data_IF_744006444198
#
_entry.id   IF_744006444198
#
_cell.length_a   1.000
_cell.length_b   1.000
_cell.length_c   1.000
_cell.angle_alpha   90.00
_cell.angle_beta   90.00
_cell.angle_gamma   90.00
#
_symmetry.space_group_name_H-M   'P 1'
#
loop_
_entity.id
_entity.type
_entity.pdbx_description
1 polymer ?
#
# COMPACT_ATOMS: atom_id res chain seq x y z
N UNK A 1 71.64 -34.52 24.19
CA UNK A 1 70.92 -33.05 22.97
C UNK A 1 69.96 -34.03 21.90
N UNK A 2 70.01 -35.21 21.87
CA UNK A 2 68.72 -35.34 20.47
C UNK A 2 67.80 -36.08 20.65
N UNK A 3 67.04 -35.78 22.14
CA UNK A 3 65.74 -36.22 22.64
C UNK A 3 65.17 -35.31 22.10
N UNK A 4 65.15 -33.73 22.50
CA UNK A 4 64.36 -32.79 22.13
C UNK A 4 63.97 -32.24 20.46
N UNK A 5 64.66 -32.62 19.83
CA UNK A 5 64.59 -32.35 18.39
C UNK A 5 63.23 -33.58 18.09
N UNK A 6 63.26 -35.16 18.40
CA UNK A 6 62.49 -35.43 18.08
C UNK A 6 60.86 -35.18 18.69
N UNK A 7 60.41 -34.14 19.82
CA UNK A 7 59.51 -34.18 19.89
C UNK A 7 59.01 -32.52 19.32
N UNK A 8 59.83 -31.67 19.46
CA UNK A 8 59.35 -30.51 18.11
C UNK A 8 58.67 -31.10 17.12
N UNK A 9 59.97 -31.96 15.91
CA UNK A 9 59.41 -32.31 14.83
C UNK A 9 57.61 -32.92 14.88
N UNK A 10 57.27 -33.86 16.25
CA UNK A 10 55.86 -34.40 16.12
C UNK A 10 54.86 -33.64 16.16
N UNK A 11 55.36 -32.32 17.16
CA UNK A 11 54.47 -31.41 17.48
C UNK A 11 54.56 -30.06 15.90
N UNK A 12 55.51 -30.12 15.49
CA UNK A 12 55.47 -29.45 14.07
C UNK A 12 54.44 -30.29 13.32
N UNK A 13 54.57 -31.71 12.73
CA UNK A 13 53.89 -33.15 11.71
C UNK A 13 51.99 -32.16 12.84
N UNK A 14 52.24 -32.83 13.92
CA UNK A 14 50.76 -32.67 13.93
C UNK A 14 50.31 -31.05 13.91
N UNK A 15 50.68 -29.95 14.47
CA UNK A 15 50.22 -28.91 13.81
C UNK A 15 50.29 -28.39 12.29
N UNK A 16 50.60 -29.19 11.45
CA UNK A 16 50.76 -29.00 10.32
C UNK A 16 49.12 -29.73 9.80
N UNK A 17 49.27 -31.08 10.13
CA UNK A 17 47.77 -31.95 9.91
C UNK A 17 46.77 -31.33 10.11
N UNK A 18 46.98 -30.42 11.35
CA UNK A 18 45.48 -29.74 12.09
C UNK A 18 45.07 -28.86 11.19
N UNK A 19 46.42 -27.94 10.66
CA UNK A 19 46.53 -26.89 10.48
C UNK A 19 45.42 -26.91 8.84
N UNK A 20 46.20 -27.72 7.96
CA UNK A 20 45.45 -28.28 6.76
C UNK A 20 43.65 -29.18 6.90
N UNK A 21 43.90 -30.24 8.11
CA UNK A 21 42.34 -30.05 8.45
C UNK A 21 41.39 -29.47 8.66
N UNK A 22 41.62 -27.98 9.67
CA UNK A 22 41.05 -27.15 9.88
C UNK A 22 40.62 -26.07 8.77
N UNK A 23 41.85 -26.07 7.46
CA UNK A 23 41.63 -25.88 5.75
C UNK A 23 40.53 -26.19 5.20
N UNK A 24 40.95 -27.31 5.04
CA UNK A 24 39.42 -28.08 4.60
C UNK A 24 38.14 -28.02 4.67
N UNK A 25 37.69 -27.91 6.60
CA UNK A 25 36.56 -27.89 7.10
C UNK A 25 36.10 -26.35 6.60
N UNK A 26 37.13 -25.14 6.56
CA UNK A 26 36.88 -23.66 6.49
C UNK A 26 36.19 -23.86 5.16
N UNK A 27 37.16 -24.36 4.15
CA UNK A 27 36.67 -24.83 2.51
C UNK A 27 35.10 -25.41 2.50
N UNK A 28 35.28 -26.59 2.58
CA UNK A 28 33.64 -27.47 2.71
C UNK A 28 32.86 -26.43 3.44
N UNK A 29 32.68 -25.68 4.40
CA UNK A 29 31.52 -24.95 5.20
C UNK A 29 31.36 -23.88 4.27
N UNK A 30 32.46 -22.97 3.62
CA UNK A 30 32.29 -22.15 2.87
C UNK A 30 31.86 -22.40 1.49
N UNK A 31 32.27 -23.64 0.88
CA UNK A 31 31.57 -24.38 -0.01
C UNK A 31 29.60 -24.49 0.20
N UNK A 32 29.90 -25.36 1.11
CA UNK A 32 28.25 -25.20 1.71
C UNK A 32 27.56 -24.35 1.34
N UNK A 33 27.97 -22.70 2.16
CA UNK A 33 27.48 -22.11 2.19
C UNK A 33 27.36 -21.09 1.31
N UNK A 34 28.04 -20.84 0.06
CA UNK A 34 28.26 -20.49 -0.91
C UNK A 34 27.81 -20.66 -2.27
N UNK A 35 27.72 -22.33 -2.29
CA UNK A 35 27.55 -23.22 -3.73
C UNK A 35 25.99 -23.94 -3.52
N UNK A 36 25.57 -24.61 -1.87
CA UNK A 36 24.62 -25.16 -2.37
C UNK A 36 23.23 -24.71 -1.74
N UNK A 37 23.44 -23.34 -1.60
CA UNK A 37 21.96 -22.75 -1.28
C UNK A 37 21.67 -22.21 -2.43
N UNK A 38 21.57 -22.42 -3.81
CA UNK A 38 20.84 -21.71 -5.20
C UNK A 38 19.74 -22.76 -5.24
N UNK A 39 19.69 -23.57 -4.59
CA UNK A 39 18.18 -24.48 -4.43
C UNK A 39 17.56 -23.77 -3.62
N UNK A 40 16.21 -22.82 -4.90
CA UNK A 40 14.88 -22.24 -3.87
C UNK A 40 14.01 -23.22 -2.81
N UNK A 41 14.35 -22.85 -1.72
CA UNK A 41 14.27 -23.83 -0.60
C UNK A 41 12.30 -24.18 -0.51
N UNK A 42 11.92 -25.50 -0.29
CA UNK A 42 10.84 -25.83 -0.30
C UNK A 42 10.33 -25.14 1.00
N UNK A 43 9.77 -24.37 1.61
CA UNK A 43 8.92 -24.22 3.02
C UNK A 43 7.45 -24.86 3.30
N UNK A 44 7.49 -25.31 4.17
CA UNK A 44 5.40 -25.71 4.70
C UNK A 44 5.12 -24.57 4.88
N UNK A 45 5.88 -23.77 5.51
CA UNK A 45 5.82 -22.39 6.56
C UNK A 45 6.44 -21.25 6.99
N UNK A 46 6.40 -20.10 6.43
CA UNK A 46 7.12 -19.06 6.84
C UNK A 46 6.77 -18.23 7.90
N UNK A 47 7.50 -17.65 8.95
CA UNK A 47 6.78 -16.60 9.81
C UNK A 47 8.51 -15.36 9.55
N UNK A 48 7.72 -14.53 9.25
CA UNK A 48 8.29 -13.58 8.83
C UNK A 48 7.41 -12.16 8.95
N UNK A 49 8.41 -10.90 9.20
CA UNK A 49 7.60 -9.67 9.75
C UNK A 49 7.45 -8.93 7.90
N UNK A 50 8.20 -9.52 7.18
CA UNK A 50 8.14 -8.97 5.72
C UNK A 50 9.39 -9.54 4.42
N UNK A 51 7.88 -9.57 3.55
CA UNK A 51 8.63 -10.13 2.27
C UNK A 51 8.44 -9.21 1.12
N UNK A 52 9.57 -9.06 0.45
CA UNK A 52 9.71 -8.27 -1.01
C UNK A 52 9.60 -8.96 -1.99
N UNK A 53 8.84 -9.14 -2.91
CA UNK A 53 9.06 -9.75 -4.29
C UNK A 53 9.65 -8.57 -5.03
N UNK A 54 10.80 -9.21 -5.90
CA UNK A 54 11.56 -8.43 -6.66
C UNK A 54 11.83 -9.39 -7.99
N UNK A 55 12.38 -8.02 -9.00
CA UNK A 55 12.42 -8.66 -10.28
C UNK A 55 14.18 -9.09 -10.31
N UNK A 56 14.61 -9.32 -11.34
CA UNK A 56 16.72 -9.49 -11.48
C UNK A 56 16.91 -8.62 -11.29
N UNK A 57 16.83 -7.63 -11.39
CA UNK A 57 17.63 -5.83 -11.56
C UNK A 57 17.11 -5.41 -9.84
N UNK A 58 16.10 -5.79 -8.82
CA UNK A 58 15.92 -5.26 -7.87
C UNK A 58 15.12 -4.84 -7.71
N UNK A 59 14.11 -4.26 -9.29
CA UNK A 59 13.18 -3.59 -8.59
C UNK A 59 11.80 -4.25 -7.69
N UNK A 60 11.33 -3.36 -7.11
CA UNK A 60 10.36 -4.03 -6.07
C UNK A 60 9.14 -4.24 -6.10
N UNK A 61 8.28 -5.06 -6.82
CA UNK A 61 7.47 -5.67 -7.63
C UNK A 61 5.95 -5.68 -6.60
N UNK A 62 5.58 -6.33 -5.29
CA UNK A 62 5.24 -6.43 -4.15
C UNK A 62 5.80 -6.96 -2.57
N UNK A 63 5.09 -6.08 -2.04
CA UNK A 63 5.53 -6.03 -0.05
C UNK A 63 4.56 -7.07 0.44
N UNK A 64 4.70 -7.49 1.18
CA UNK A 64 4.16 -8.42 1.96
C UNK A 64 4.99 -8.07 3.55
N UNK A 65 3.65 -7.32 4.64
CA UNK A 65 3.94 -6.60 5.66
C UNK A 65 3.37 -6.47 6.65
N UNK A 66 4.29 -6.84 8.04
CA UNK A 66 3.28 -6.09 9.83
C UNK A 66 2.92 -4.83 9.38
N UNK A 67 2.60 -3.49 10.40
CA UNK A 67 2.66 -2.58 10.28
C UNK A 67 3.52 -2.03 10.35
N UNK A 68 4.51 -2.31 11.57
CA UNK A 68 5.89 -1.87 11.64
C UNK A 68 6.67 -1.52 10.63
N UNK A 69 6.61 -3.00 9.96
CA UNK A 69 7.65 -3.55 8.67
C UNK A 69 7.01 -2.83 7.42
N UNK A 70 5.70 -1.90 7.75
CA UNK A 70 5.15 -1.51 6.30
C UNK A 70 5.98 -0.49 5.32
N UNK A 71 6.10 -0.93 4.18
CA UNK A 71 6.71 0.10 2.79
C UNK A 71 5.77 1.26 2.89
N UNK A 72 6.15 2.61 2.61
CA UNK A 72 6.09 4.00 3.08
C UNK A 72 4.91 4.23 1.70
N UNK A 73 5.75 3.76 0.46
CA UNK A 73 5.66 3.90 -1.06
C UNK A 73 6.73 4.26 -1.76
N UNK A 74 6.23 4.28 -3.06
CA UNK A 74 7.34 5.18 -3.93
C UNK A 74 6.67 5.92 -4.82
N UNK A 75 7.16 7.36 -5.43
CA UNK A 75 5.83 7.81 -6.00
C UNK A 75 7.34 8.87 -7.05
N UNK A 76 7.06 8.47 -8.12
CA UNK A 76 8.35 9.45 -9.29
C UNK A 76 9.56 8.80 -8.83
N UNK A 77 9.65 7.27 -8.93
CA UNK A 77 11.32 6.40 -8.10
C UNK A 77 11.55 7.29 -6.83
N UNK A 78 10.84 8.11 -6.00
CA UNK A 78 11.43 7.99 -4.84
C UNK A 78 10.42 7.73 -3.51
N UNK A 79 11.16 6.72 -2.67
CA UNK A 79 10.46 6.27 -1.55
C UNK A 79 9.97 7.51 -0.60
N UNK A 80 8.69 7.73 -0.60
CA UNK A 80 8.00 8.45 0.59
C UNK A 80 8.84 8.81 1.58
N UNK A 81 8.73 9.37 2.70
CA UNK A 81 8.98 9.83 4.32
C UNK A 81 8.49 8.74 5.21
N UNK A 82 8.90 7.91 6.38
CA UNK A 82 7.95 6.43 7.07
C UNK A 82 6.35 7.02 7.61
N UNK A 83 5.52 6.48 6.89
CA UNK A 83 3.97 6.77 7.72
C UNK A 83 3.14 5.40 8.04
N UNK A 84 2.17 5.80 8.90
CA UNK A 84 1.83 4.87 9.46
C UNK A 84 0.90 4.08 8.86
N UNK A 85 1.17 3.04 8.37
CA UNK A 85 0.31 1.95 7.19
C UNK A 85 -0.14 0.86 8.14
N UNK A 86 -1.46 0.48 7.87
CA UNK A 86 -1.85 -1.65 7.87
C UNK A 86 -1.10 -1.95 7.34
N UNK A 87 -0.79 -3.49 8.10
CA UNK A 87 -0.38 -4.44 7.61
C UNK A 87 -1.22 -5.33 6.41
N UNK A 88 -0.74 -5.84 5.21
CA UNK A 88 -1.24 -5.89 4.43
C UNK A 88 -0.29 -6.13 3.05
N UNK A 89 -0.77 -5.92 1.81
CA UNK A 89 0.14 -6.04 0.91
C UNK A 89 0.11 -5.14 -0.19
N UNK A 90 1.44 -4.33 -0.53
CA UNK A 90 1.24 -2.92 -1.55
C UNK A 90 1.69 -3.56 -3.05
N UNK A 91 1.26 -3.05 -4.07
CA UNK A 91 2.03 -3.76 -5.16
C UNK A 91 2.72 -2.20 -6.55
N UNK A 92 3.71 -2.68 -6.94
CA UNK A 92 4.44 -1.50 -7.46
C UNK A 92 4.62 -1.64 -8.65
N UNK A 93 4.45 -1.07 -9.84
CA UNK A 93 4.23 -1.09 -11.33
C UNK A 93 5.67 -1.34 -11.70
N UNK A 94 6.02 -1.79 -12.97
CA UNK A 94 7.34 -2.35 -13.94
C UNK A 94 8.59 -1.02 -13.76
N UNK A 95 8.52 0.32 -13.04
CA UNK A 95 8.99 1.41 -12.98
C UNK A 95 9.69 0.89 -11.32
N UNK A 96 8.73 0.57 -10.87
CA UNK A 96 8.68 0.43 -9.06
C UNK A 96 8.14 1.32 -8.29
N UNK A 97 7.10 2.07 -9.19
CA UNK A 97 6.06 2.99 -8.38
C UNK A 97 4.91 2.23 -7.68
N UNK A 98 4.46 2.69 -6.72
CA UNK A 98 3.21 2.17 -6.21
C UNK A 98 2.05 2.48 -6.88
N UNK A 99 1.09 0.98 -7.33
CA UNK A 99 0.02 1.50 -7.78
C UNK A 99 -1.05 0.20 -7.25
N UNK A 100 -1.45 0.44 -6.15
CA UNK A 100 -2.30 -0.33 -5.66
C UNK A 100 -2.10 -0.87 -4.34
N UNK A 101 -3.04 -1.68 -3.09
CA UNK A 101 -2.48 -2.65 -2.16
C UNK A 101 -3.80 -3.07 -1.73
N UNK A 102 -3.61 -3.70 -0.36
CA UNK A 102 -4.59 -4.52 -0.03
C UNK A 102 -4.02 -4.12 1.55
N UNK A 103 -4.83 -3.26 2.38
CA UNK A 103 -4.01 -3.18 3.94
C UNK A 103 -5.26 -3.36 4.86
N UNK A 104 -4.87 -3.77 5.72
CA UNK A 104 -6.05 -3.79 7.43
C UNK A 104 -5.21 -3.60 8.36
N UNK A 105 -6.21 -3.38 9.43
CA UNK A 105 -5.74 -2.61 10.80
C UNK A 105 -7.03 -2.56 11.47
N UNK A 106 -6.81 -2.63 13.15
CA UNK A 106 -8.01 -3.04 13.77
C UNK A 106 -7.67 -3.23 14.89
N UNK A 107 -8.75 -3.00 16.10
CA UNK A 107 -8.13 -3.20 17.58
C UNK A 107 -9.24 -2.74 18.27
N UNK A 108 -9.67 -3.74 19.30
CA UNK A 108 -10.76 -3.79 19.88
C UNK A 108 -12.00 -4.18 19.65
N UNK A 109 -12.76 -2.58 18.65
CA UNK A 109 -13.77 -2.32 18.29
C UNK A 109 -14.15 -1.50 16.69
N UNK A 110 -12.81 -1.49 16.32
CA UNK A 110 -12.47 -0.90 15.54
C UNK A 110 -12.16 -1.28 14.49
N UNK A 111 -12.08 -1.44 13.05
CA UNK A 111 -11.65 -2.31 11.90
C UNK A 111 -11.18 -1.44 10.70
N UNK A 112 -10.52 -1.43 9.99
CA UNK A 112 -10.02 -0.51 8.68
C UNK A 112 -9.47 -2.00 7.95
N UNK A 113 -10.38 -1.51 6.46
CA UNK A 113 -9.78 -2.66 5.78
C UNK A 113 -9.68 -2.17 4.43
N UNK A 114 -8.81 -1.93 3.44
CA UNK A 114 -8.50 -1.38 2.08
C UNK A 114 -8.04 -2.42 0.81
N UNK A 115 -8.70 -2.28 -0.24
CA UNK A 115 -8.32 -2.78 -1.48
C UNK A 115 -7.79 -1.95 -2.91
N UNK A 116 -7.07 -1.53 -3.27
CA UNK A 116 -6.92 -0.35 -4.02
C UNK A 116 -6.59 -0.78 -5.25
N UNK A 117 -6.64 0.37 -6.60
CA UNK A 117 -5.89 0.15 -7.87
C UNK A 117 -5.98 1.70 -7.98
N UNK A 118 -4.71 2.28 -8.34
CA UNK A 118 -4.51 2.89 -8.66
C UNK A 118 -4.21 3.25 -10.26
N UNK A 119 -4.21 4.88 -10.49
CA UNK A 119 -4.17 4.89 -11.94
C UNK A 119 -2.73 5.06 -12.11
N UNK A 120 -2.17 5.19 -13.04
CA UNK A 120 -0.68 5.44 -13.32
C UNK A 120 -0.75 6.78 -12.97
N UNK A 121 0.82 6.70 -12.36
CA UNK A 121 1.80 8.46 -11.56
C UNK A 121 0.64 8.98 -10.86
N UNK A 122 -0.61 7.95 -10.03
CA UNK A 122 -1.61 8.42 -9.20
C UNK A 122 -1.99 8.26 -8.52
N UNK A 123 -3.12 8.28 -8.29
CA UNK A 123 -3.50 7.80 -6.57
C UNK A 123 -4.71 6.88 -6.87
N UNK A 124 -5.63 6.43 -5.69
CA UNK A 124 -6.99 5.56 -6.19
C UNK A 124 -7.86 5.57 -7.06
N UNK A 125 -8.29 5.44 -8.37
CA UNK A 125 -9.06 4.86 -8.97
C UNK A 125 -10.57 3.77 -8.95
N UNK A 126 -9.92 3.26 -8.29
CA UNK A 126 -10.79 2.23 -7.26
C UNK A 126 -10.18 1.23 -6.09
N UNK A 127 -11.58 1.00 -4.67
CA UNK A 127 -11.41 1.10 -3.94
C UNK A 127 -12.73 0.01 -3.14
N UNK A 128 -12.18 -1.03 -2.60
CA UNK A 128 -12.56 -1.67 -1.86
C UNK A 128 -12.58 -1.53 -0.33
N UNK A 129 -13.72 -0.96 0.43
CA UNK A 129 -13.20 -0.17 1.98
C UNK A 129 -14.13 -0.68 2.57
N UNK A 130 -13.88 -1.01 4.16
CA UNK A 130 -14.71 -1.73 4.90
C UNK A 130 -14.09 -0.77 5.96
N UNK A 131 -14.45 0.15 6.89
CA UNK A 131 -13.93 0.77 8.12
C UNK A 131 -15.35 0.67 9.22
N UNK A 132 -14.90 0.19 10.21
CA UNK A 132 -15.78 0.13 11.62
C UNK A 132 -14.92 1.07 12.65
N UNK A 133 -15.42 2.37 12.87
CA UNK A 133 -14.86 2.80 14.35
C UNK A 133 -15.44 2.41 15.92
N UNK A 134 -16.31 1.45 15.42
CA UNK A 134 -17.14 1.24 17.23
C UNK A 134 -18.37 1.61 17.17
N UNK A 135 -18.84 2.72 16.03
CA UNK A 135 -20.02 3.29 16.28
C UNK A 135 -20.46 3.53 14.91
N UNK A 136 -20.29 3.70 14.05
CA UNK A 136 -20.68 3.23 12.68
C UNK A 136 -19.52 2.92 11.80
N UNK A 137 -20.75 2.22 10.71
CA UNK A 137 -19.57 1.48 9.68
C UNK A 137 -19.99 1.92 8.22
N UNK A 138 -18.90 1.82 7.63
CA UNK A 138 -18.89 2.72 6.29
C UNK A 138 -18.16 0.83 5.75
N UNK A 139 -18.71 0.88 4.37
CA UNK A 139 -18.33 -0.13 3.40
C UNK A 139 -18.83 -0.42 1.99
N UNK A 140 -17.96 -0.25 1.29
CA UNK A 140 -18.44 -0.49 0.00
C UNK A 140 -17.01 -0.68 -1.09
N UNK A 141 -17.66 -0.63 -2.42
CA UNK A 141 -16.84 0.21 -3.34
C UNK A 141 -17.18 1.51 -4.06
N UNK A 142 -15.95 2.03 -4.36
CA UNK A 142 -15.83 3.33 -4.61
C UNK A 142 -15.10 3.52 -5.98
N UNK A 143 -15.12 4.54 -6.77
CA UNK A 143 -14.34 4.64 -7.88
C UNK A 143 -14.41 6.51 -8.17
N UNK A 144 -13.12 6.40 -8.68
CA UNK A 144 -12.66 8.13 -9.29
C UNK A 144 -13.03 7.96 -10.25
N UNK A 145 -13.09 9.49 -10.76
CA UNK A 145 -11.66 10.23 -11.76
C UNK A 145 -10.46 10.92 -11.11
N UNK A 146 -9.40 10.73 -11.89
CA UNK A 146 -7.98 11.40 -11.43
C UNK A 146 -7.66 12.36 -12.96
N UNK A 147 -7.42 13.83 -12.67
CA UNK A 147 -6.53 14.30 -13.61
C UNK A 147 -5.11 14.05 -13.93
N UNK A 148 -5.00 13.75 -14.73
CA UNK A 148 -3.65 13.85 -15.67
C UNK A 148 -2.87 15.21 -15.34
N UNK A 149 -3.30 16.49 -15.08
CA UNK A 149 -2.80 17.40 -14.76
C UNK A 149 -1.81 17.38 -13.34
N UNK A 150 -2.31 16.84 -12.58
CA UNK A 150 -2.00 16.83 -11.10
C UNK A 150 -1.98 15.39 -10.49
N UNK A 151 -0.69 14.75 -11.00
CA UNK A 151 0.06 13.36 -10.81
C UNK A 151 0.24 13.42 -8.89
N UNK A 152 0.20 12.90 -8.42
CA UNK A 152 0.34 12.43 -7.03
C UNK A 152 1.87 12.84 -6.84
N UNK A 153 3.05 13.02 -7.54
CA UNK A 153 4.81 13.33 -7.22
C UNK A 153 4.25 14.88 -7.23
N UNK A 154 3.40 15.09 -8.07
CA UNK A 154 3.52 17.10 -7.84
C UNK A 154 2.28 17.59 -7.08
N UNK A 155 1.39 16.72 -6.71
CA UNK A 155 1.11 16.90 -5.47
C UNK A 155 1.42 17.22 -3.91
N UNK A 156 2.43 15.63 -4.15
CA UNK A 156 3.12 15.23 -3.06
C UNK A 156 4.38 16.70 -2.84
N UNK A 157 4.62 17.71 -4.01
CA UNK A 157 6.11 18.45 -3.87
C UNK A 157 5.18 19.65 -3.26
N UNK A 158 3.77 20.02 -3.95
CA UNK A 158 3.37 21.27 -3.89
C UNK A 158 2.83 21.07 -2.45
N UNK A 159 2.42 19.76 -1.58
CA UNK A 159 1.94 19.76 -0.09
C UNK A 159 3.30 19.98 0.48
N UNK A 160 4.18 19.54 0.04
CA UNK A 160 5.19 19.72 1.05
C UNK A 160 5.89 20.99 1.03
N UNK A 161 6.02 21.77 0.45
CA UNK A 161 6.00 22.99 -0.30
C UNK A 161 5.45 24.23 0.66
N UNK A 162 4.21 24.15 0.74
CA UNK A 162 3.16 24.75 1.42
C UNK A 162 3.51 24.38 3.06
N UNK A 163 3.41 23.08 3.05
CA UNK A 163 3.97 22.65 4.88
C UNK A 163 5.58 23.51 5.46
N UNK A 164 6.08 23.68 4.47
CA UNK A 164 7.61 24.31 4.83
C UNK A 164 7.31 25.94 4.95
N UNK A 165 6.37 26.39 4.40
CA UNK A 165 5.87 27.54 4.67
C UNK A 165 5.43 28.01 6.24
N UNK A 166 4.90 27.04 7.27
CA UNK A 166 4.16 26.83 8.07
C UNK A 166 2.65 27.37 8.00
N UNK A 167 2.40 27.58 6.70
CA UNK A 167 0.55 28.41 6.36
C UNK A 167 -0.20 27.28 5.94
N UNK A 168 -0.97 27.00 7.14
CA UNK A 168 -1.92 26.07 7.24
C UNK A 168 -3.28 26.59 6.71
N UNK A 169 -3.24 27.62 6.82
CA UNK A 169 -4.56 28.80 5.76
C UNK A 169 -4.39 28.62 4.26
N UNK A 170 -3.34 28.72 3.66
CA UNK A 170 -2.90 28.86 2.41
C UNK A 170 -2.63 27.26 1.67
N UNK A 171 -2.08 26.45 2.28
CA UNK A 171 -2.38 25.05 2.25
C UNK A 171 -3.84 24.52 2.01
N UNK A 172 -4.70 25.18 2.71
CA UNK A 172 -6.29 24.96 3.21
C UNK A 172 -6.81 25.10 1.79
N UNK A 173 -6.57 26.10 1.51
CA UNK A 173 -7.26 27.35 0.26
C UNK A 173 -6.46 26.56 -1.10
N UNK A 174 -5.46 26.17 -1.10
CA UNK A 174 -4.88 25.35 -2.42
C UNK A 174 -5.53 24.44 -2.71
N UNK A 175 -5.51 23.43 -1.26
CA UNK A 175 -6.15 21.87 -1.55
C UNK A 175 -7.49 22.45 -2.44
N UNK A 176 -8.69 23.52 -1.26
CA UNK A 176 -10.13 23.55 -1.60
C UNK A 176 -10.07 24.12 -3.44
N UNK A 177 -9.16 24.96 -3.70
CA UNK A 177 -9.21 25.10 -5.24
C UNK A 177 -8.69 24.17 -6.19
N UNK A 178 -7.76 23.40 -6.22
CA UNK A 178 -7.48 22.21 -6.43
C UNK A 178 -8.58 21.13 -7.09
N UNK A 179 -9.57 20.93 -5.85
CA UNK A 179 -10.56 20.13 -5.46
C UNK A 179 -11.91 21.03 -6.41
N UNK A 180 -11.96 22.17 -6.72
CA UNK A 180 -13.22 23.20 -6.88
C UNK A 180 -13.13 23.28 -8.55
N UNK A 181 -11.48 22.91 -9.16
CA UNK A 181 -11.06 22.94 -10.71
C UNK A 181 -10.97 21.33 -11.29
N UNK A 182 -11.67 20.41 -10.06
CA UNK A 182 -11.29 19.03 -10.67
C UNK A 182 -9.82 18.25 -10.69
N UNK A 183 -9.17 19.05 -10.33
CA UNK A 183 -7.75 18.98 -10.33
C UNK A 183 -7.32 17.42 -9.35
N UNK A 184 -8.35 17.20 -7.93
CA UNK A 184 -7.69 16.23 -7.30
C UNK A 184 -9.07 15.07 -7.55
N UNK A 185 -8.75 13.77 -6.95
CA UNK A 185 -9.54 12.70 -7.15
C UNK A 185 -11.11 13.23 -6.74
N UNK A 186 -12.27 12.69 -7.77
CA UNK A 186 -13.86 12.95 -7.81
C UNK A 186 -13.87 12.04 -7.77
N UNK A 187 -14.88 11.84 -6.65
CA UNK A 187 -15.85 10.14 -6.12
C UNK A 187 -16.83 10.32 -7.73
N UNK A 188 -17.19 9.62 -8.38
CA UNK A 188 -17.49 8.87 -9.19
C UNK A 188 -19.30 7.92 -8.52
N UNK A 189 -18.56 7.04 -8.18
CA UNK A 189 -19.47 6.22 -7.93
C UNK A 189 -19.27 5.93 -6.90
N UNK A 190 -20.11 5.55 -5.60
CA UNK A 190 -20.20 4.33 -4.71
C UNK A 190 -21.15 3.21 -4.38
N UNK A 191 -21.22 1.98 -4.36
CA UNK A 191 -21.60 1.41 -4.09
C UNK A 191 -21.56 0.49 -2.67
N UNK A 192 -22.69 1.02 -1.63
CA UNK A 192 -22.52 0.09 -0.07
C UNK A 192 -23.00 0.64 0.80
N UNK A 193 -22.69 0.81 1.94
CA UNK A 193 -23.21 1.13 3.04
C UNK A 193 -22.18 2.87 3.57
N UNK A 194 -23.09 3.79 3.79
CA UNK A 194 -23.31 4.92 3.98
C UNK A 194 -22.60 5.39 5.12
N UNK A 195 -21.86 5.84 6.39
CA UNK A 195 -21.83 6.54 7.15
C UNK A 195 -23.57 6.81 8.02
N UNK A 196 -24.39 7.45 7.47
CA UNK A 196 -25.68 7.33 7.82
C UNK A 196 -26.58 6.33 7.95
N UNK A 197 -26.00 5.25 7.70
CA UNK A 197 -26.76 3.83 7.40
C UNK A 197 -27.41 3.75 6.11
N UNK A 198 -27.61 4.85 5.35
CA UNK A 198 -28.71 4.16 3.53
C UNK A 198 -27.12 3.24 3.09
N UNK A 199 -27.90 2.27 2.35
CA UNK A 199 -27.12 1.75 1.35
C UNK A 199 -27.85 1.20 0.24
N UNK A 200 -26.87 1.70 -0.74
CA UNK A 200 -27.70 1.82 -2.58
C UNK A 200 -26.50 1.62 -3.12
N UNK A 201 -26.49 2.37 -4.16
CA UNK A 201 -25.71 3.19 -5.52
C UNK A 201 -25.82 4.32 -5.54
N UNK A 202 -24.83 5.02 -5.72
CA UNK A 202 -24.48 6.78 -5.48
C UNK A 202 -23.51 7.13 -7.18
N UNK A 203 -23.87 7.61 -7.99
CA UNK A 203 -23.17 7.87 -9.11
C UNK A 203 -23.23 9.16 -8.77
N UNK A 204 -21.91 10.20 -9.27
CA UNK A 204 -21.94 11.38 -9.61
C UNK A 204 -21.23 12.34 -10.52
N UNK A 205 -21.42 13.30 -10.95
CA UNK A 205 -20.47 13.84 -12.07
C UNK A 205 -19.12 14.01 -12.14
N UNK A 206 -18.56 14.40 -12.95
CA UNK A 206 -17.17 14.83 -13.07
C UNK A 206 -17.13 16.07 -12.39
N UNK A 207 -17.42 16.44 -11.16
CA UNK A 207 -17.47 17.49 -10.53
C UNK A 207 -17.92 17.04 -9.03
N UNK A 208 -18.04 15.79 -8.45
CA UNK A 208 -18.54 15.00 -7.68
C UNK A 208 -19.59 15.49 -6.78
N UNK A 209 -20.82 15.97 -7.96
CA UNK A 209 -22.19 16.81 -7.37
C UNK A 209 -23.00 15.08 -7.73
N UNK A 210 -24.09 15.23 -6.99
CA UNK A 210 -24.91 13.86 -7.14
C UNK A 210 -25.86 13.98 -8.31
N UNK A 211 -25.90 12.67 -9.03
CA UNK A 211 -26.66 12.46 -10.28
C UNK A 211 -27.53 11.51 -9.86
N UNK A 212 -27.76 10.49 -9.44
CA UNK A 212 -28.53 9.47 -8.95
C UNK A 212 -28.12 8.64 -7.70
N UNK A 213 -29.37 8.42 -6.71
CA UNK A 213 -29.46 7.51 -5.70
C UNK A 213 -30.41 6.80 -5.62
N UNK A 214 -30.05 5.02 -5.86
CA UNK A 214 -30.63 4.32 -5.45
C UNK A 214 -30.31 3.26 -4.47
N UNK A 215 -31.32 3.09 -3.72
CA UNK A 215 -31.40 2.26 -2.28
C UNK A 215 -32.10 2.12 -1.38
N UNK A 216 -31.87 2.48 -0.01
CA UNK A 216 -32.65 1.88 1.46
C UNK A 216 -31.98 3.12 2.25
N UNK A 217 -33.03 4.05 2.79
CA UNK A 217 -32.15 4.76 3.60
C UNK A 217 -32.18 3.98 5.14
N UNK A 218 -31.54 4.57 6.12
CA UNK A 218 -31.84 4.47 7.47
C UNK A 218 -32.66 4.22 8.11
N UNK A 219 -34.48 4.45 7.45
CA UNK A 219 -35.62 4.43 7.61
C UNK A 219 -36.08 3.51 7.18
N UNK A 220 -35.60 2.74 6.17
CA UNK A 220 -35.85 1.36 5.78
C UNK A 220 -36.91 2.03 3.70
N UNK A 221 -36.94 3.27 3.99
CA UNK A 221 -37.49 3.99 2.86
C UNK A 221 -36.54 3.59 1.59
N UNK A 222 -37.41 3.39 0.28
CA UNK A 222 -36.67 3.30 -0.86
C UNK A 222 -36.46 4.74 -1.52
N UNK A 223 -34.75 4.80 -1.22
CA UNK A 223 -34.52 6.05 -2.37
C UNK A 223 -34.21 5.66 -3.80
N UNK A 224 -35.24 6.63 -4.76
CA UNK A 224 -34.90 6.17 -6.66
C UNK A 224 -34.69 7.30 -6.57
N UNK A 225 -33.48 8.72 -6.52
CA UNK A 225 -33.68 10.08 -6.54
C UNK A 225 -32.41 10.41 -7.73
N UNK A 226 -33.12 11.07 -8.82
CA UNK A 226 -32.46 11.85 -10.08
C UNK A 226 -31.89 13.17 -9.80
N UNK A 227 -30.71 13.83 -9.90
CA UNK A 227 -30.23 15.09 -9.58
C UNK A 227 -30.29 16.13 -11.06
N UNK A 228 -30.48 16.89 -11.12
CA UNK A 228 -30.31 18.26 -12.05
C UNK A 228 -28.56 18.32 -12.09
N UNK A 229 -27.88 19.53 -13.34
CA UNK A 229 -26.55 19.53 -13.59
C UNK A 229 -26.04 20.29 -12.54
N UNK A 230 -27.40 20.89 -11.45
CA UNK A 230 -26.81 21.45 -10.27
C UNK A 230 -26.73 21.12 -9.00
N UNK A 231 -27.33 19.75 -8.99
CA UNK A 231 -27.47 18.74 -7.69
C UNK A 231 -28.66 19.24 -7.42
N UNK A 232 -29.92 19.47 -7.55
CA UNK A 232 -31.21 20.03 -7.11
C UNK A 232 -31.64 18.43 -7.57
N UNK A 233 -32.81 17.87 -6.70
CA UNK A 233 -34.09 16.45 -6.68
C UNK A 233 -34.31 17.15 -7.87
N UNK A 234 -34.56 16.11 -9.36
CA UNK A 234 -35.53 15.99 -9.73
C UNK A 234 -36.83 14.71 -10.06
N UNK A 235 -37.52 15.02 -9.78
CA UNK A 235 -39.01 14.66 -9.90
C UNK A 235 -38.92 13.31 -11.26
N UNK A 236 -38.55 12.27 -10.95
CA UNK A 236 -38.58 11.10 -12.30
C UNK A 236 -40.57 11.12 -12.63
N UNK A 237 -40.83 11.44 -13.34
CA UNK A 237 -42.13 11.19 -14.12
C UNK A 237 -42.31 9.78 -14.38
N UNK A 238 -43.23 8.43 -13.42
CA UNK A 238 -43.58 7.71 -13.56
C UNK A 238 -44.20 7.97 -15.24
N UNK A 239 -44.08 7.53 -16.53
CA UNK A 239 -45.12 7.11 -17.51
C UNK A 239 -44.92 5.75 -17.27
N UNK A 240 -46.01 5.66 -16.31
CA UNK A 240 -46.86 4.21 -15.92
C UNK A 240 -48.63 4.14 -16.50
#
# INVERSE_FOLDING_TARGET
>A
MQSNNSHAFRQLRFLQVYSVALSAVVALLAWQTFFHNHNGGRFREITVERVNIVEKDGTLRLVIANRERQHPGIVDGKTLPQRDRGAGLIFFNDEGDECGGFTYSGEKKTSDMGFSLDQYANDQIVQLQYEDNGQRRHYGLKMWDRSDEMPTGKLVRLHDSLKALNDTAALAATLRNLRAQGLTGQERLFIGKTDNRAVGLFIRDDRGRPRVSIGIDSGNNLIFQGYDTIGNPIQLKSNL
#
